data_IF_930236383256
#
_entry.id   IF_930236383256
#
_cell.length_a   1.000
_cell.length_b   1.000
_cell.length_c   1.000
_cell.angle_alpha   90.00
_cell.angle_beta   90.00
_cell.angle_gamma   90.00
#
_symmetry.space_group_name_H-M   'P 1'
#
loop_
_entity.id
_entity.type
_entity.pdbx_description
1 polymer ?
#
# COMPACT_ATOMS: atom_id res chain seq x y z
N UNK A 1 -2.43 18.43 41.93
CA UNK A 1 -1.81 16.95 41.43
C UNK A 1 -1.87 16.81 40.43
N UNK A 2 -0.38 16.78 39.52
CA UNK A 2 -0.07 16.46 37.89
C UNK A 2 -0.42 14.96 37.75
N UNK A 3 -1.44 14.46 36.58
CA UNK A 3 -1.69 13.47 36.52
C UNK A 3 -0.91 13.09 34.72
N UNK A 4 0.38 12.67 34.56
CA UNK A 4 0.85 12.80 33.95
C UNK A 4 0.45 12.16 32.53
N UNK A 5 1.12 12.69 31.47
CA UNK A 5 0.38 12.35 29.92
C UNK A 5 0.08 11.00 29.80
N UNK A 6 -0.65 11.00 28.94
CA UNK A 6 -0.86 9.32 27.95
C UNK A 6 0.00 9.38 26.92
N UNK A 7 0.86 8.98 26.71
CA UNK A 7 1.44 8.86 25.25
C UNK A 7 1.06 7.47 24.84
N UNK A 8 -0.37 7.10 24.88
CA UNK A 8 -0.23 5.81 23.99
C UNK A 8 -1.66 5.66 23.08
N UNK A 9 -2.22 6.89 22.09
CA UNK A 9 -2.79 6.75 21.52
C UNK A 9 -2.68 7.58 19.79
N UNK A 10 -1.02 6.90 19.66
CA UNK A 10 -0.94 7.16 18.38
C UNK A 10 -0.58 6.68 17.21
N UNK A 11 -0.40 5.31 17.83
CA UNK A 11 -0.18 4.11 16.86
C UNK A 11 -0.92 2.90 16.75
N UNK A 12 -2.57 3.21 17.34
CA UNK A 12 -3.75 2.54 16.51
C UNK A 12 -3.81 1.53 14.74
N UNK A 13 -2.29 1.93 14.17
CA UNK A 13 -2.71 1.97 12.89
C UNK A 13 -1.44 1.44 12.38
N UNK A 14 -0.29 0.83 12.79
CA UNK A 14 0.74 0.46 12.26
C UNK A 14 0.55 -1.17 12.66
N UNK A 15 -0.45 -1.79 12.71
CA UNK A 15 -0.45 -3.29 11.98
C UNK A 15 -1.55 -3.50 11.17
N UNK A 16 -1.41 -2.82 9.70
CA UNK A 16 -2.20 -3.05 8.94
C UNK A 16 -1.44 -4.89 8.15
N UNK A 17 -2.34 -5.22 8.75
CA UNK A 17 -2.75 -7.09 7.88
C UNK A 17 -2.03 -6.94 6.56
N UNK A 18 -1.08 -6.75 6.06
CA UNK A 18 -1.03 -6.92 4.62
C UNK A 18 -1.03 -8.35 4.24
N UNK A 19 -1.24 -8.40 3.08
CA UNK A 19 -1.61 -9.71 2.35
C UNK A 19 -0.41 -9.98 1.71
N UNK A 20 -0.39 -11.82 1.77
CA UNK A 20 0.99 -12.63 1.58
C UNK A 20 0.42 -13.07 0.51
N UNK A 21 1.60 -13.20 -0.57
CA UNK A 21 1.95 -14.37 -1.48
C UNK A 21 2.89 -15.21 -0.99
N UNK A 22 2.35 -16.47 -1.21
CA UNK A 22 3.22 -17.67 -0.80
C UNK A 22 3.76 -17.99 -2.11
N UNK A 23 5.12 -18.31 -1.73
CA UNK A 23 6.09 -19.14 -2.80
C UNK A 23 6.21 -20.65 -1.88
N UNK A 24 6.30 -21.11 -3.00
CA UNK A 24 6.24 -23.12 -2.04
C UNK A 24 6.21 -23.97 -3.11
N UNK A 25 6.78 -24.96 -3.50
CA UNK A 25 5.61 -26.43 -4.44
C UNK A 25 4.37 -26.35 -4.89
N UNK A 26 4.66 -26.14 -6.34
CA UNK A 26 3.00 -26.04 -6.97
C UNK A 26 2.34 -27.04 -6.43
N UNK A 27 1.44 -26.97 -5.95
CA UNK A 27 0.16 -27.65 -6.03
C UNK A 27 -0.08 -28.46 -6.97
N UNK A 28 0.39 -28.68 -8.46
CA UNK A 28 0.00 -29.04 -9.56
C UNK A 28 1.05 -29.74 -10.04
N UNK A 29 2.33 -29.69 -9.67
CA UNK A 29 3.83 -30.14 -10.26
C UNK A 29 4.81 -29.54 -8.84
N UNK A 30 5.00 -31.12 -8.66
CA UNK A 30 5.81 -30.61 -7.49
C UNK A 30 7.29 -30.72 -7.68
N UNK A 31 8.00 -30.62 -8.97
CA UNK A 31 9.11 -29.89 -9.18
C UNK A 31 9.78 -28.34 -9.83
N UNK A 32 8.08 -28.12 -9.38
CA UNK A 32 7.58 -26.18 -10.07
C UNK A 32 7.11 -25.37 -8.47
N UNK A 33 8.21 -24.13 -8.55
CA UNK A 33 7.39 -23.86 -8.00
C UNK A 33 5.96 -23.20 -7.88
N UNK A 34 5.34 -22.79 -6.62
CA UNK A 34 4.20 -22.31 -7.42
C UNK A 34 3.72 -20.80 -6.30
N UNK A 35 2.96 -20.27 -6.81
CA UNK A 35 2.64 -19.04 -6.38
C UNK A 35 0.74 -18.80 -6.10
N UNK A 36 0.66 -18.26 -4.65
CA UNK A 36 -0.89 -18.40 -4.13
C UNK A 36 -1.21 -17.28 -3.31
N UNK A 37 -2.15 -16.67 -3.22
CA UNK A 37 -2.60 -15.38 -2.58
C UNK A 37 -3.80 -14.65 -3.07
N UNK A 38 -3.63 -13.49 -3.03
CA UNK A 38 -4.84 -12.93 -3.35
C UNK A 38 -4.66 -12.28 -4.92
N UNK A 39 -5.75 -12.46 -5.85
CA UNK A 39 -5.72 -12.29 -6.79
C UNK A 39 -6.17 -10.14 -7.03
N UNK A 40 -6.16 -9.85 -6.23
CA UNK A 40 -6.71 -8.38 -6.46
C UNK A 40 -6.05 -7.74 -5.05
N UNK A 41 -5.28 -5.81 -5.31
CA UNK A 41 -5.29 -5.54 -3.90
C UNK A 41 -6.03 -4.30 -4.74
N UNK A 42 -5.90 -2.94 -3.18
CA UNK A 42 -6.42 -1.48 -3.35
C UNK A 42 -5.70 -0.81 -3.08
N UNK A 43 -5.15 0.13 -4.04
CA UNK A 43 -3.83 0.45 -3.60
C UNK A 43 -4.44 2.26 -3.56
N UNK A 44 -4.63 3.18 -1.92
CA UNK A 44 -5.19 4.10 -1.41
C UNK A 44 -3.74 5.25 -1.44
N UNK A 45 -4.18 5.83 -1.55
CA UNK A 45 -3.33 7.40 -1.48
C UNK A 45 -2.93 8.06 -0.32
N UNK A 46 -1.25 7.69 -0.40
CA UNK A 46 -0.48 7.92 0.98
C UNK A 46 -0.24 9.65 0.30
N UNK A 47 -0.68 10.32 1.31
CA UNK A 47 -0.03 11.87 0.95
C UNK A 47 1.73 11.81 1.28
N UNK A 48 2.26 12.52 0.63
CA UNK A 48 3.73 13.61 0.87
C UNK A 48 4.10 13.74 2.14
N UNK A 49 5.07 12.64 2.71
CA UNK A 49 5.57 12.71 3.83
C UNK A 49 5.06 12.41 5.18
N UNK A 50 4.03 11.62 4.74
CA UNK A 50 3.08 10.61 5.64
C UNK A 50 4.09 8.85 5.58
N UNK A 51 3.67 8.48 7.22
CA UNK A 51 3.98 6.98 6.63
C UNK A 51 2.97 6.35 6.16
N UNK A 52 3.48 5.33 5.40
CA UNK A 52 2.88 3.96 5.33
C UNK A 52 1.87 3.05 5.82
N UNK A 53 3.13 2.33 6.90
CA UNK A 53 2.64 1.55 7.48
C UNK A 53 3.72 0.88 8.57
N UNK A 54 3.49 0.87 9.46
CA UNK A 54 4.55 0.13 10.80
C UNK A 54 5.95 -0.26 10.25
N UNK A 55 5.84 -1.01 9.30
CA UNK A 55 7.02 -1.65 8.46
C UNK A 55 7.52 -0.65 7.52
N UNK A 56 6.91 0.58 7.32
CA UNK A 56 7.04 1.43 6.61
C UNK A 56 7.23 2.99 7.22
N UNK A 57 7.65 3.45 7.97
CA UNK A 57 7.72 4.54 8.80
C UNK A 57 7.94 6.15 7.93
N UNK A 58 9.32 5.95 6.53
CA UNK A 58 9.61 6.42 6.23
C UNK A 58 9.20 6.45 5.06
N UNK A 59 8.72 5.93 4.31
CA UNK A 59 7.61 6.10 2.99
C UNK A 59 7.77 7.54 2.60
N UNK A 60 8.30 7.89 1.43
CA UNK A 60 7.85 9.13 0.83
C UNK A 60 6.72 9.90 0.99
N UNK A 61 5.82 8.85 0.44
CA UNK A 61 4.57 9.50 0.28
C UNK A 61 4.58 9.99 -1.18
N UNK A 62 3.11 10.02 -1.17
CA UNK A 62 2.67 11.16 -3.14
C UNK A 62 2.81 10.33 -3.96
N UNK A 63 2.40 8.80 -3.44
CA UNK A 63 1.83 7.54 -4.17
C UNK A 63 0.41 7.60 -3.78
N UNK A 64 -0.09 6.27 -5.12
CA UNK A 64 -1.35 5.10 -4.41
C UNK A 64 -0.14 4.06 -4.25
N UNK A 65 -0.60 3.62 -2.79
CA UNK A 65 0.28 2.48 -2.53
C UNK A 65 -0.32 1.35 -1.73
N UNK A 66 0.15 0.29 -2.04
CA UNK A 66 0.05 -0.95 -1.34
C UNK A 66 1.25 -1.59 -0.89
N UNK A 67 1.18 -2.36 0.39
CA UNK A 67 2.15 -3.50 1.24
C UNK A 67 1.84 -4.45 0.52
N UNK A 68 2.37 -5.50 0.15
CA UNK A 68 2.37 -6.53 -0.13
C UNK A 68 4.00 -7.61 0.09
N UNK A 69 3.55 -8.87 0.84
CA UNK A 69 4.30 -9.43 1.03
C UNK A 69 4.33 -10.75 0.44
N UNK A 70 5.52 -11.31 -0.41
CA UNK A 70 5.81 -12.11 -0.71
C UNK A 70 6.57 -13.67 0.33
N UNK A 71 6.34 -14.72 0.64
CA UNK A 71 6.75 -15.67 1.84
C UNK A 71 7.08 -16.76 1.55
N UNK A 72 8.07 -17.45 2.03
CA UNK A 72 8.04 -18.77 2.01
C UNK A 72 7.30 -19.75 3.61
N UNK A 73 6.65 -18.91 3.83
CA UNK A 73 5.57 -19.32 5.02
C UNK A 73 4.61 -20.44 4.50
N UNK A 74 4.74 -21.78 5.07
CA UNK A 74 3.54 -22.84 4.85
C UNK A 74 2.24 -22.70 5.89
N UNK A 75 1.33 -21.41 4.44
CA UNK A 75 0.04 -22.14 5.14
C UNK A 75 -0.71 -22.63 3.95
N UNK A 76 -0.63 -22.48 2.55
CA UNK A 76 -1.20 -22.49 1.03
C UNK A 76 -0.34 -23.16 0.47
N UNK A 77 0.67 -23.60 0.30
CA UNK A 77 1.79 -24.37 -0.31
C UNK A 77 2.58 -25.23 0.72
N UNK A 78 2.98 -26.14 0.11
CA UNK A 78 4.13 -27.42 0.49
C UNK A 78 5.27 -26.66 0.75
N UNK A 79 6.39 -26.76 1.58
CA UNK A 79 7.85 -26.01 1.67
C UNK A 79 8.86 -26.51 0.29
N UNK A 80 8.72 -25.93 -0.40
CA UNK A 80 10.22 -25.83 -1.26
C UNK A 80 11.37 -26.03 -0.87
N UNK A 81 11.84 -27.10 0.06
CA UNK A 81 12.75 -27.40 0.57
C UNK A 81 14.28 -26.85 -0.07
N UNK A 82 15.27 -26.07 0.19
CA UNK A 82 16.28 -25.85 -0.37
C UNK A 82 16.34 -25.27 -1.66
N UNK A 83 15.16 -24.29 -1.70
CA UNK A 83 14.85 -23.14 -2.74
C UNK A 83 15.47 -22.05 -2.35
N UNK A 84 15.87 -21.17 -2.86
CA UNK A 84 16.53 -19.86 -2.44
C UNK A 84 15.03 -18.76 -3.64
N UNK A 85 14.09 -18.77 -3.68
CA UNK A 85 12.91 -18.17 -4.36
C UNK A 85 13.11 -16.83 -4.74
N UNK A 86 13.32 -15.88 -5.52
CA UNK A 86 13.07 -14.56 -6.40
C UNK A 86 11.83 -14.57 -7.03
N UNK A 87 11.16 -13.50 -7.23
CA UNK A 87 10.20 -12.68 -7.35
C UNK A 87 10.53 -11.72 -8.82
N UNK A 88 10.37 -12.73 -9.62
CA UNK A 88 10.49 -11.78 -10.74
C UNK A 88 9.04 -10.72 -11.36
N UNK A 89 9.13 -9.43 -11.80
CA UNK A 89 8.42 -8.57 -12.34
C UNK A 89 8.50 -9.13 -13.88
N UNK A 90 7.46 -9.53 -14.77
CA UNK A 90 6.99 -10.13 -15.94
C UNK A 90 6.63 -9.59 -17.44
N UNK A 91 5.39 -8.61 -16.81
CA UNK A 91 4.99 -7.83 -17.53
C UNK A 91 4.19 -6.79 -16.66
N UNK A 92 3.36 -5.38 -16.49
CA UNK A 92 2.81 -4.40 -15.88
C UNK A 92 1.89 -4.05 -17.51
N UNK A 93 0.64 -3.99 -16.94
CA UNK A 93 -0.62 -3.56 -17.88
C UNK A 93 -1.34 -2.13 -16.78
N UNK A 94 -1.03 -1.03 -17.14
CA UNK A 94 -1.91 -0.24 -16.72
C UNK A 94 -2.71 1.27 -16.97
N UNK A 95 -3.01 2.14 -16.57
CA UNK A 95 -3.53 3.64 -17.60
C UNK A 95 -2.27 4.07 -18.24
N UNK A 96 -2.75 4.55 -19.51
CA UNK A 96 -1.97 5.29 -20.44
C UNK A 96 -0.65 6.17 -19.57
N UNK A 97 0.58 6.00 -19.51
CA UNK A 97 1.39 6.96 -19.37
C UNK A 97 1.79 6.79 -17.26
N UNK A 98 1.18 5.82 -17.08
CA UNK A 98 0.92 5.31 -15.93
C UNK A 98 2.23 4.31 -15.15
N UNK A 99 3.00 4.62 -13.97
CA UNK A 99 4.31 3.88 -13.16
C UNK A 99 3.70 2.92 -12.35
N UNK A 100 4.59 1.92 -12.62
CA UNK A 100 5.02 1.61 -11.40
C UNK A 100 5.96 1.29 -10.73
N UNK A 101 5.99 1.19 -9.29
CA UNK A 101 7.04 1.01 -9.09
C UNK A 101 7.24 0.28 -7.69
N UNK A 102 8.34 -0.46 -7.52
CA UNK A 102 8.70 -1.11 -6.16
C UNK A 102 9.98 -0.66 -5.24
N UNK A 103 9.44 -0.72 -3.68
CA UNK A 103 10.36 0.34 -3.19
C UNK A 103 10.67 -0.79 -2.16
N UNK A 104 12.31 -1.32 -2.09
CA UNK A 104 12.95 -2.60 -0.69
C UNK A 104 12.47 -1.71 0.47
N UNK A 105 12.29 -2.13 1.50
CA UNK A 105 12.30 -2.16 2.72
C UNK A 105 13.17 -0.85 2.98
N UNK A 106 13.18 0.25 3.71
CA UNK A 106 13.73 1.24 4.00
C UNK A 106 14.06 1.79 2.96
N UNK A 107 13.98 1.77 1.35
CA UNK A 107 14.68 2.60 0.33
C UNK A 107 13.97 4.31 0.44
N UNK A 108 14.62 5.20 0.19
CA UNK A 108 14.04 6.70 0.11
C UNK A 108 13.74 6.67 -1.57
N UNK A 109 14.14 5.95 -2.26
CA UNK A 109 13.46 6.40 -3.61
C UNK A 109 13.41 4.84 -4.31
N UNK A 110 12.36 4.70 -5.50
CA UNK A 110 12.04 3.31 -5.82
C UNK A 110 13.28 2.04 -6.03
N UNK A 111 13.21 1.08 -5.72
CA UNK A 111 14.21 -0.24 -6.12
C UNK A 111 14.66 0.15 -7.26
N UNK A 112 13.18 -0.53 -8.61
CA UNK A 112 13.08 0.58 -9.66
C UNK A 112 11.80 0.55 -10.29
N UNK A 113 11.18 0.89 -11.14
CA UNK A 113 9.85 1.63 -11.97
C UNK A 113 9.76 1.61 -13.43
N UNK A 114 8.65 0.85 -13.56
CA UNK A 114 8.57 0.00 -15.24
C UNK A 114 7.10 1.01 -15.38
N UNK A 115 7.06 1.28 -17.06
CA UNK A 115 5.88 2.10 -17.24
C UNK A 115 4.87 1.32 -17.66
N UNK A 116 3.74 1.62 -17.65
CA UNK A 116 2.20 0.16 -18.45
C UNK A 116 2.45 -0.09 -19.52
N UNK A 117 2.40 -1.00 -20.14
CA UNK A 117 2.80 -1.77 -21.29
C UNK A 117 3.95 -2.43 -21.19
N UNK A 118 4.95 -2.47 -20.22
CA UNK A 118 6.54 -2.76 -20.26
C UNK A 118 6.09 -4.78 -19.79
N UNK A 119 6.88 -5.13 -20.65
CA UNK A 119 7.56 -6.44 -20.36
C UNK A 119 8.89 -7.17 -20.21
N UNK A 120 9.05 -7.98 -19.66
CA UNK A 120 10.51 -8.32 -19.21
C UNK A 120 10.89 -9.21 -20.67
N UNK A 121 12.46 -8.59 -20.23
CA UNK A 121 13.27 -9.14 -21.44
C UNK A 121 14.64 -9.75 -20.63
N UNK A 122 15.16 -10.55 -21.14
CA UNK A 122 15.98 -11.21 -21.17
C UNK A 122 17.44 -9.87 -20.30
N UNK A 123 17.26 -9.00 -20.96
CA UNK A 123 18.36 -7.86 -20.59
C UNK A 123 17.93 -6.67 -19.45
N UNK A 124 16.34 -6.92 -18.96
CA UNK A 124 15.54 -6.46 -18.39
C UNK A 124 14.80 -7.02 -17.59
N UNK A 125 15.29 -7.48 -16.54
CA UNK A 125 14.10 -8.24 -15.50
C UNK A 125 14.74 -7.79 -14.01
N UNK A 126 13.82 -6.85 -13.72
CA UNK A 126 13.57 -6.56 -12.17
C UNK A 126 13.11 -7.69 -11.73
N UNK A 127 13.72 -8.08 -10.20
CA UNK A 127 13.50 -8.98 -9.18
C UNK A 127 13.50 -8.79 -7.82
N UNK A 128 13.13 -9.18 -6.75
CA UNK A 128 13.35 -9.16 -5.53
C UNK A 128 13.42 -11.01 -5.02
N UNK A 129 14.74 -11.07 -3.95
CA UNK A 129 14.31 -12.21 -2.67
C UNK A 129 13.22 -12.33 -2.00
N UNK A 130 12.61 -13.47 -2.07
CA UNK A 130 11.46 -14.19 -0.60
C UNK A 130 12.31 -13.83 0.68
N UNK A 131 13.57 -14.75 0.46
CA UNK A 131 13.83 -14.74 1.51
C UNK A 131 15.21 -13.67 2.10
N UNK A 132 15.27 -13.05 3.09
CA UNK A 132 16.17 -12.20 3.54
C UNK A 132 17.08 -12.51 5.12
N UNK A 133 18.14 -12.86 5.18
CA UNK A 133 19.10 -13.06 6.25
C UNK A 133 18.32 -13.71 7.21
N UNK A 134 17.56 -15.55 6.37
CA UNK A 134 17.09 -16.67 6.75
C UNK A 134 15.98 -16.45 7.23
N UNK A 135 15.21 -15.22 7.27
CA UNK A 135 13.57 -14.99 7.21
C UNK A 135 13.06 -15.59 6.30
N UNK A 136 11.99 -16.05 6.35
CA UNK A 136 10.81 -16.74 5.32
C UNK A 136 9.96 -15.61 4.98
N UNK A 137 10.23 -14.71 5.33
CA UNK A 137 9.29 -13.24 4.45
C UNK A 137 10.26 -11.51 4.97
N UNK A 138 10.05 -10.76 4.33
CA UNK A 138 10.31 -9.08 4.61
C UNK A 138 9.02 -8.85 4.43
N UNK A 139 8.70 -7.60 5.44
CA UNK A 139 7.95 -6.40 5.58
C UNK A 139 8.45 -5.28 4.80
N UNK A 140 7.88 -4.22 5.19
CA UNK A 140 7.93 -3.23 4.93
C UNK A 140 8.12 -2.93 2.86
N UNK A 141 7.66 -3.75 2.21
CA UNK A 141 7.66 -3.62 0.69
C UNK A 141 6.87 -3.18 -0.21
N UNK A 142 6.98 -2.43 -0.89
CA UNK A 142 5.90 -0.96 -1.03
C UNK A 142 5.67 -1.02 -2.87
N UNK A 143 4.57 -1.21 -3.32
CA UNK A 143 3.93 -1.59 -4.93
C UNK A 143 3.57 0.04 -4.72
N UNK A 144 4.37 1.09 -5.58
CA UNK A 144 3.53 2.03 -5.70
C UNK A 144 3.11 2.28 -7.21
N UNK A 145 2.21 3.28 -7.61
CA UNK A 145 1.71 3.63 -8.95
C UNK A 145 1.43 5.21 -8.49
N UNK A 146 1.87 5.53 -10.14
CA UNK A 146 1.76 7.37 -9.96
C UNK A 146 0.65 7.86 -10.24
N UNK A 147 -0.63 6.95 -10.72
CA UNK A 147 -1.64 7.51 -10.86
C UNK A 147 -2.52 6.71 -10.66
N UNK A 148 -4.16 7.35 -10.50
CA UNK A 148 -5.25 6.16 -10.27
C UNK A 148 -5.83 5.88 -11.49
N UNK A 149 -6.38 4.03 -11.10
CA UNK A 149 -6.85 3.23 -12.38
C UNK A 149 -6.57 2.07 -12.11
N UNK A 150 -6.85 0.80 -12.97
CA UNK A 150 -6.70 -0.38 -12.72
C UNK A 150 -5.68 -0.92 -13.61
N UNK A 151 -4.63 -1.88 -12.58
CA UNK A 151 -3.29 -2.18 -13.20
C UNK A 151 -3.45 -4.21 -12.83
N UNK A 152 -2.70 -4.41 -13.91
CA UNK A 152 -2.52 -6.05 -13.85
C UNK A 152 -1.29 -6.20 -13.68
N UNK A 153 -0.57 -6.91 -12.75
CA UNK A 153 0.92 -7.21 -12.92
C UNK A 153 1.45 -8.37 -12.73
N UNK A 154 2.05 -9.12 -13.68
CA UNK A 154 2.54 -10.44 -13.38
C UNK A 154 3.70 -10.79 -12.97
N UNK A 155 3.64 -11.56 -12.13
CA UNK A 155 4.50 -11.94 -11.43
C UNK A 155 5.19 -13.23 -11.64
N UNK A 156 6.33 -14.31 -11.52
CA UNK A 156 6.84 -15.28 -11.64
C UNK A 156 8.18 -15.44 -10.55
N UNK A 157 7.75 -16.71 -9.77
CA UNK A 157 8.91 -17.29 -9.13
C UNK A 157 9.46 -18.06 -9.53
N UNK A 158 11.43 -17.71 -9.30
CA UNK A 158 12.33 -18.62 -9.77
C UNK A 158 13.26 -19.23 -8.77
N UNK A 159 13.38 -20.20 -8.64
CA UNK A 159 14.89 -21.01 -7.93
C UNK A 159 15.93 -20.22 -8.16
N UNK A 160 16.39 -19.68 -7.32
CA UNK A 160 18.49 -19.29 -7.56
C UNK A 160 18.93 -20.49 -7.90
N UNK A 161 18.52 -21.75 -6.77
CA UNK A 161 19.37 -22.74 -6.58
C UNK A 161 18.84 -24.17 -7.68
N UNK A 162 18.29 -23.51 -8.28
CA UNK A 162 17.84 -24.04 -9.52
C UNK A 162 17.24 -25.85 -9.38
N UNK A 163 17.05 -25.91 -7.93
CA UNK A 163 16.16 -27.23 -7.49
C UNK A 163 14.76 -27.27 -8.07
N UNK A 164 14.07 -25.80 -8.30
CA UNK A 164 12.46 -25.98 -8.85
C UNK A 164 12.37 -25.22 -10.07
N UNK A 165 11.43 -25.92 -10.82
CA UNK A 165 11.48 -25.02 -12.55
C UNK A 165 10.82 -23.89 -12.04
N UNK A 166 10.49 -22.27 -12.79
CA UNK A 166 9.98 -21.29 -12.52
C UNK A 166 8.00 -21.96 -12.10
N UNK A 167 7.50 -20.78 -11.35
CA UNK A 167 6.59 -20.85 -11.51
C UNK A 167 5.51 -20.65 -13.08
N UNK A 168 4.34 -20.68 -12.73
CA UNK A 168 3.09 -20.08 -13.95
C UNK A 168 3.18 -18.82 -13.64
N UNK A 169 2.82 -17.90 -14.39
CA UNK A 169 2.69 -16.53 -14.17
C UNK A 169 1.13 -16.36 -13.33
N UNK A 170 1.83 -15.72 -12.47
CA UNK A 170 0.84 -15.24 -11.23
C UNK A 170 0.69 -13.66 -11.58
N UNK A 171 -1.12 -13.55 -11.92
CA UNK A 171 -1.65 -12.42 -12.50
C UNK A 171 -2.01 -11.70 -10.71
N UNK A 172 -1.85 -10.31 -10.83
CA UNK A 172 -2.19 -9.73 -9.93
C UNK A 172 -3.20 -8.40 -9.97
N UNK A 173 -4.13 -8.36 -9.54
CA UNK A 173 -4.75 -6.69 -9.96
C UNK A 173 -4.87 -6.06 -8.96
N UNK A 174 -4.33 -4.68 -9.34
CA UNK A 174 -4.13 -3.47 -8.46
C UNK A 174 -5.54 -2.47 -8.83
N UNK A 175 -6.10 -2.08 -8.24
CA UNK A 175 -7.05 -0.88 -8.14
C UNK A 175 -6.48 0.08 -7.40
N UNK A 176 -5.54 1.16 -7.97
CA UNK A 176 -5.28 2.84 -7.58
C UNK A 176 -6.18 3.96 -7.30
N UNK A 177 -6.98 3.61 -6.37
CA UNK A 177 -8.23 4.62 -6.58
C UNK A 177 -8.10 5.84 -5.84
N UNK A 178 -8.81 6.70 -6.71
CA UNK A 178 -9.17 8.64 -6.70
C UNK A 178 -9.39 8.52 -5.06
N UNK A 179 -8.51 8.83 -4.64
CA UNK A 179 -8.97 10.11 -3.23
C UNK A 179 -10.43 10.49 -2.99
N UNK A 180 -11.35 10.25 -2.28
CA UNK A 180 -12.52 10.72 -1.98
C UNK A 180 -12.30 12.27 -2.10
N UNK A 181 -13.29 12.82 -2.83
CA UNK A 181 -13.99 13.95 -3.23
C UNK A 181 -14.26 15.16 -1.79
N UNK A 182 -13.56 15.77 -1.15
CA UNK A 182 -14.32 16.58 -0.41
C UNK A 182 -14.63 17.62 -0.54
N UNK A 183 -16.23 18.02 -0.03
CA UNK A 183 -16.54 18.80 -0.55
C UNK A 183 -16.71 20.17 0.72
N UNK A 184 -16.38 21.24 0.95
CA UNK A 184 -16.46 22.43 1.57
C UNK A 184 -17.08 23.31 1.53
N UNK A 185 -17.98 23.90 2.48
CA UNK A 185 -18.55 25.10 2.53
C UNK A 185 -18.53 25.72 3.77
N UNK A 186 -18.80 26.94 3.97
CA UNK A 186 -18.64 27.50 5.17
C UNK A 186 -20.26 28.13 5.67
N UNK A 187 -20.93 27.75 6.88
CA UNK A 187 -21.77 27.98 7.51
C UNK A 187 -21.94 27.80 8.99
N UNK A 188 -22.47 29.29 9.36
CA UNK A 188 -22.27 29.42 10.73
C UNK A 188 -21.71 29.73 11.37
N UNK A 189 -20.24 29.90 10.93
CA UNK A 189 -18.75 30.13 11.64
C UNK A 189 -18.11 28.59 11.99
N UNK A 190 -18.71 27.74 10.75
CA UNK A 190 -18.20 26.46 10.45
C UNK A 190 -17.83 25.96 9.31
N UNK A 191 -17.10 25.38 9.02
CA UNK A 191 -16.83 24.56 7.89
C UNK A 191 -17.30 23.15 8.03
N UNK A 192 -18.43 23.62 7.00
CA UNK A 192 -18.93 22.09 6.92
C UNK A 192 -18.61 21.11 5.48
N UNK A 193 -17.82 19.79 6.06
CA UNK A 193 -17.30 19.16 4.97
C UNK A 193 -18.27 17.83 5.04
N UNK A 194 -18.31 17.60 3.31
CA UNK A 194 -18.99 16.60 3.03
C UNK A 194 -18.13 15.64 2.47
N UNK A 195 -18.27 14.13 1.77
CA UNK A 195 -17.92 13.38 1.37
C UNK A 195 -18.61 12.15 1.29
N UNK A 196 -18.16 11.24 0.18
CA UNK A 196 -19.36 9.87 0.23
C UNK A 196 -17.99 8.59 0.51
N UNK A 197 -18.47 8.22 1.72
CA UNK A 197 -17.57 7.40 2.56
C UNK A 197 -17.62 6.19 1.57
N UNK A 198 -16.81 5.35 1.09
CA UNK A 198 -16.70 3.58 0.95
C UNK A 198 -16.64 2.35 2.26
N UNK A 199 -17.73 1.71 1.68
CA UNK A 199 -17.64 -0.19 2.64
C UNK A 199 -15.98 0.02 2.81
N UNK A 200 -15.80 -0.45 3.67
CA UNK A 200 -14.14 -1.37 4.41
C UNK A 200 -13.59 -0.01 4.19
N UNK A 201 -13.66 0.72 4.08
CA UNK A 201 -12.50 1.83 4.72
C UNK A 201 -12.87 3.13 5.68
N UNK A 202 -11.77 3.26 6.10
CA UNK A 202 -11.46 4.62 7.13
C UNK A 202 -10.79 5.43 6.91
N UNK A 203 -10.97 6.71 7.46
CA UNK A 203 -10.72 8.05 7.04
C UNK A 203 -10.16 8.86 8.49
N UNK A 204 -9.59 9.72 8.47
CA UNK A 204 -9.24 10.51 8.96
C UNK A 204 -9.11 12.21 8.56
N UNK A 205 -10.19 12.74 9.07
CA UNK A 205 -9.81 14.67 8.84
C UNK A 205 -8.84 14.89 9.16
N UNK A 206 -7.98 15.63 8.37
CA UNK A 206 -6.98 16.77 8.99
C UNK A 206 -7.13 18.10 8.53
N UNK A 207 -6.57 18.56 9.18
CA UNK A 207 -6.72 20.35 9.06
C UNK A 207 -5.25 20.74 8.89
N UNK A 208 -4.50 21.65 8.19
CA UNK A 208 -3.90 22.20 8.16
C UNK A 208 -3.88 23.83 8.35
N UNK A 209 -3.23 25.08 8.81
CA UNK A 209 -3.61 26.63 8.96
C UNK A 209 -2.48 27.37 8.15
N UNK A 210 -1.49 26.31 7.75
CA UNK A 210 -0.59 26.98 7.14
C UNK A 210 0.13 25.64 6.08
N UNK A 211 -0.62 25.79 4.74
CA UNK A 211 -0.20 24.73 3.87
C UNK A 211 1.87 24.83 3.25
N UNK A 212 2.66 26.16 3.56
CA UNK A 212 3.97 26.00 3.32
C UNK A 212 4.63 25.36 4.30
N UNK A 213 4.24 25.11 5.80
CA UNK A 213 4.68 24.38 6.43
C UNK A 213 4.64 22.85 6.63
N UNK A 214 3.48 22.45 5.91
CA UNK A 214 2.82 21.12 5.69
C UNK A 214 2.74 20.45 6.68
N UNK A 215 2.62 21.12 7.85
CA UNK A 215 1.86 20.01 9.03
C UNK A 215 0.03 20.08 9.57
N UNK A 216 -0.02 19.20 9.03
CA UNK A 216 -1.30 18.43 8.99
C UNK A 216 -1.66 17.90 10.60
N UNK A 217 -2.88 18.23 11.16
CA UNK A 217 -2.78 17.75 12.18
C UNK A 217 -4.50 16.64 12.11
N UNK A 218 -4.43 15.69 12.62
CA UNK A 218 -6.24 14.84 13.15
C UNK A 218 -6.98 15.98 13.91
N UNK A 219 -7.70 16.11 12.99
CA UNK A 219 -9.14 17.02 14.24
C UNK A 219 -10.22 16.00 14.63
N UNK A 220 -10.31 16.15 15.99
CA UNK A 220 -10.58 15.20 17.24
C UNK A 220 -12.49 16.03 16.84
N UNK A 221 -13.46 14.61 17.04
CA UNK A 221 -13.41 13.71 17.26
C UNK A 221 -13.62 12.70 15.53
N UNK A 222 -13.10 13.48 14.74
CA UNK A 222 -13.30 13.17 13.63
C UNK A 222 -11.99 12.48 12.72
N UNK A 223 -11.60 11.70 13.57
CA UNK A 223 -10.78 9.95 13.22
C UNK A 223 -11.06 9.03 13.05
N UNK A 224 -10.82 7.77 12.45
CA UNK A 224 -10.71 6.89 12.64
C UNK A 224 -12.73 6.41 11.82
N UNK A 225 -13.29 7.36 10.71
CA UNK A 225 -14.29 7.36 10.88
C UNK A 225 -14.77 6.07 10.08
N UNK A 226 -15.75 5.57 10.53
CA UNK A 226 -16.14 3.79 9.29
C UNK A 226 -16.36 4.30 8.52
N UNK A 227 -16.44 4.07 6.88
CA UNK A 227 -16.93 3.82 6.24
C UNK A 227 -17.64 2.99 5.78
N UNK A 228 -18.80 3.39 5.11
CA UNK A 228 -20.06 2.72 5.10
C UNK A 228 -21.04 3.02 4.00
N UNK A 229 -19.49 3.33 3.31
CA UNK A 229 -20.59 3.57 1.57
C UNK A 229 -22.28 4.83 1.66
N UNK A 230 -22.13 5.19 2.24
CA UNK A 230 -23.15 6.76 2.78
C UNK A 230 -22.02 7.72 2.67
N UNK A 231 -23.09 9.11 2.83
CA UNK A 231 -22.66 10.19 2.49
C UNK A 231 -22.41 10.63 4.18
N UNK A 232 -21.19 11.06 4.12
CA UNK A 232 -20.51 11.70 5.69
C UNK A 232 -20.23 13.27 5.51
N UNK A 233 -21.38 13.81 6.63
CA UNK A 233 -21.70 15.16 6.76
C UNK A 233 -21.05 16.04 8.27
N UNK A 234 -19.68 16.44 8.18
CA UNK A 234 -18.94 16.89 9.29
C UNK A 234 -19.01 18.41 9.52
N UNK A 235 -18.78 18.77 10.81
CA UNK A 235 -18.89 20.14 11.09
C UNK A 235 -17.36 20.79 11.63
N UNK A 236 -16.82 21.89 11.14
CA UNK A 236 -15.46 22.03 12.12
C UNK A 236 -15.40 23.39 12.45
N UNK A 237 -15.66 23.88 13.54
CA UNK A 237 -15.60 25.44 13.82
C UNK A 237 -14.59 25.79 13.21
N UNK A 238 -14.74 27.01 12.93
CA UNK A 238 -13.60 27.64 12.33
C UNK A 238 -12.88 28.52 13.48
N UNK A 239 -11.54 28.47 13.80
CA UNK A 239 -11.11 29.47 14.43
C UNK A 239 -9.29 30.00 14.21
N UNK A 240 -9.56 29.24 12.87
CA UNK A 240 -8.05 30.40 12.43
C UNK A 240 -8.98 31.35 10.87
N UNK A 241 -7.95 32.22 10.67
CA UNK A 241 -8.42 32.75 9.35
C UNK A 241 -8.18 32.34 7.81
N UNK A 242 -7.14 31.36 8.30
CA UNK A 242 -7.42 30.19 7.43
C UNK A 242 -7.33 28.90 7.43
N UNK A 243 -8.21 28.05 6.97
CA UNK A 243 -7.93 26.63 7.40
C UNK A 243 -7.67 25.28 5.96
N UNK A 244 -7.44 24.69 5.91
CA UNK A 244 -7.25 23.57 4.62
C UNK A 244 -7.19 22.50 5.22
N UNK A 245 -8.29 21.41 4.67
CA UNK A 245 -8.56 20.52 5.00
C UNK A 245 -8.75 19.00 3.93
N UNK A 246 -7.81 18.31 4.22
CA UNK A 246 -7.51 16.87 4.09
C UNK A 246 -8.38 15.82 4.27
N UNK A 247 -8.86 14.61 3.56
CA UNK A 247 -9.27 13.48 4.17
C UNK A 247 -8.02 12.23 3.66
N UNK A 248 -7.16 11.88 4.65
CA UNK A 248 -6.58 10.51 4.70
C UNK A 248 -7.53 9.12 4.40
N UNK A 249 -7.36 8.52 3.31
CA UNK A 249 -8.28 7.05 3.68
C UNK A 249 -7.33 6.20 3.78
N UNK A 250 -7.27 5.01 4.49
CA UNK A 250 -6.67 3.89 4.12
C UNK A 250 -7.58 2.72 4.54
N UNK A 251 -6.86 1.48 5.15
CA UNK A 251 -7.62 0.41 4.99
C UNK A 251 -7.26 -0.50 6.26
#
# INVERSE_FOLDING_TARGET
MKKILIPALIFAALAHAHDHVEVGQSSQNPSQLGLDGPGYQLAVFVPQGEPFSGYAPNFPGGYFTDELTFTTEVSALNLAEGSDPVIELVSMAGPAGAFFSFWESGATSPTWSRSSGWSQTELDRPSFTVIMGGETHAHGRIFTFDRPGNYQIVFRARDKNNLFSPSRDFSMKFQAQTPPALSIRTENGSAKLTFNSRLNLVYDLQICTDLALNRWSNIQPHVSIDGSGALVDLSVPLAHPRAFFRLIEYK
#
